data_IF_043214915512
#
_entry.id   IF_043214915512
#
_cell.length_a   1.000
_cell.length_b   1.000
_cell.length_c   1.000
_cell.angle_alpha   90.00
_cell.angle_beta   90.00
_cell.angle_gamma   90.00
#
_symmetry.space_group_name_H-M   'P 1'
#
loop_
_entity.id
_entity.type
_entity.pdbx_description
1 polymer ?
#
# COMPACT_ATOMS: atom_id res chain seq x y z
N UNK A 1 -16.45 12.73 -2.51
CA UNK A 1 -15.40 12.79 -4.16
C UNK A 1 -13.63 13.14 -3.69
N UNK A 2 -13.44 12.10 -4.50
CA UNK A 2 -11.95 12.41 -4.35
C UNK A 2 -11.30 13.35 -5.36
N UNK A 3 -10.32 14.45 -4.92
CA UNK A 3 -10.08 15.07 -5.63
C UNK A 3 -9.56 14.96 -7.26
N UNK A 4 -9.49 15.53 -8.21
CA UNK A 4 -9.26 14.73 -9.78
C UNK A 4 -7.62 14.94 -9.80
N UNK A 5 -7.06 15.50 -8.60
CA UNK A 5 -5.32 15.59 -9.20
C UNK A 5 -4.90 14.52 -8.22
N UNK A 6 -5.04 13.69 -7.85
CA UNK A 6 -5.13 12.23 -7.17
C UNK A 6 -5.12 11.19 -7.27
N UNK A 7 -4.31 9.74 -6.90
CA UNK A 7 -4.67 8.08 -7.50
C UNK A 7 -5.39 8.09 -5.78
N UNK A 8 -5.95 7.50 -5.68
CA UNK A 8 -6.13 6.13 -4.33
C UNK A 8 -5.24 5.20 -4.35
N UNK A 9 -4.71 5.56 -2.95
CA UNK A 9 -3.94 4.17 -2.65
C UNK A 9 -4.19 3.21 -1.58
N UNK A 10 -5.08 3.80 -0.94
CA UNK A 10 -6.35 2.97 0.33
C UNK A 10 -7.39 3.96 1.08
N UNK A 11 -7.98 3.24 1.97
CA UNK A 11 -8.92 3.36 2.92
C UNK A 11 -8.64 3.07 4.43
N UNK A 12 -8.84 4.06 5.28
CA UNK A 12 -8.73 3.00 6.54
C UNK A 12 -9.01 3.77 7.61
N UNK A 13 -9.51 2.80 8.40
CA UNK A 13 -10.20 4.01 9.86
C UNK A 13 -8.93 3.69 10.62
N UNK A 14 -9.46 5.14 11.18
CA UNK A 14 -8.18 6.15 12.22
C UNK A 14 -8.63 5.28 13.73
N UNK A 15 -7.71 4.53 14.32
CA UNK A 15 -7.91 4.28 15.80
C UNK A 15 -7.78 5.13 16.35
N UNK A 16 -6.85 6.14 16.53
CA UNK A 16 -6.71 6.36 18.08
C UNK A 16 -7.68 7.88 18.66
N UNK A 17 -8.47 7.94 17.32
CA UNK A 17 -9.06 9.69 17.51
C UNK A 17 -10.05 9.41 18.39
N UNK A 18 -10.98 8.41 18.96
CA UNK A 18 -12.23 8.28 19.58
C UNK A 18 -13.84 8.25 18.49
N UNK A 19 -13.44 8.99 17.58
CA UNK A 19 -14.16 9.16 16.43
C UNK A 19 -14.21 8.00 15.06
N UNK A 20 -15.25 7.19 14.94
CA UNK A 20 -15.02 6.29 13.65
C UNK A 20 -14.87 7.50 12.12
N UNK A 21 -13.91 8.17 12.31
CA UNK A 21 -13.06 8.93 10.91
C UNK A 21 -12.74 7.66 9.87
N UNK A 22 -12.82 7.80 8.95
CA UNK A 22 -12.17 7.25 7.73
C UNK A 22 -11.18 7.78 7.15
N UNK A 23 -9.79 7.39 6.76
CA UNK A 23 -9.05 8.14 5.92
C UNK A 23 -8.59 7.33 5.11
N UNK A 24 -8.26 8.43 3.41
CA UNK A 24 -8.26 7.95 2.40
C UNK A 24 -6.41 8.17 2.47
N UNK A 25 -5.24 7.10 1.83
CA UNK A 25 -4.40 7.27 1.29
C UNK A 25 -4.32 7.67 0.22
N UNK A 26 -3.34 8.64 -0.32
CA UNK A 26 -3.55 9.26 -1.93
C UNK A 26 -2.60 10.19 -2.07
N UNK A 27 -1.96 9.76 -3.23
CA UNK A 27 -0.73 10.22 -4.59
C UNK A 27 -0.92 11.26 -5.33
N UNK A 28 -0.55 12.42 -5.53
CA UNK A 28 -0.67 13.46 -6.38
C UNK A 28 -0.53 12.78 -7.63
N UNK A 29 -1.11 13.10 -8.82
CA UNK A 29 -1.25 12.93 -10.08
C UNK A 29 0.43 13.92 -10.53
N UNK A 30 1.52 13.17 -11.30
CA UNK A 30 2.15 13.59 -11.41
C UNK A 30 1.91 15.35 -12.15
N UNK A 31 1.22 15.07 -13.24
CA UNK A 31 0.72 16.30 -13.78
C UNK A 31 -0.25 17.37 -12.98
N UNK A 32 -0.54 17.17 -11.79
CA UNK A 32 -0.94 17.85 -11.02
C UNK A 32 -0.18 19.09 -10.44
N UNK A 33 1.30 19.54 -10.83
CA UNK A 33 2.32 20.43 -9.38
C UNK A 33 2.55 20.14 -8.68
N UNK A 34 1.84 19.37 -7.95
CA UNK A 34 2.33 19.05 -6.25
C UNK A 34 3.49 18.35 -6.41
N UNK A 35 4.19 18.96 -4.98
CA UNK A 35 5.59 18.11 -4.43
C UNK A 35 4.64 16.53 -4.42
N UNK A 36 6.09 15.97 -4.97
CA UNK A 36 5.82 14.26 -5.10
C UNK A 36 5.78 13.72 -3.01
N UNK A 37 4.71 12.93 -3.02
CA UNK A 37 4.57 12.87 -1.61
C UNK A 37 3.10 11.87 -1.29
N UNK A 38 2.85 11.40 -0.15
CA UNK A 38 1.52 10.76 0.11
C UNK A 38 0.69 11.50 0.62
N UNK A 39 -0.10 12.20 0.87
CA UNK A 39 -1.50 12.40 1.01
C UNK A 39 -2.53 11.75 2.36
N UNK A 40 -3.00 12.42 3.00
CA UNK A 40 -4.00 11.61 4.01
C UNK A 40 -5.22 12.62 3.98
N UNK A 41 -6.43 12.19 3.12
CA UNK A 41 -7.53 13.01 3.57
C UNK A 41 -8.83 12.47 4.65
N UNK A 42 -9.05 13.26 5.95
CA UNK A 42 -9.98 12.69 6.74
C UNK A 42 -11.44 13.11 5.66
N UNK A 43 -12.37 12.06 5.72
CA UNK A 43 -13.47 12.13 4.92
C UNK A 43 -14.54 12.64 5.75
N UNK A 44 -14.71 12.72 6.55
CA UNK A 44 -15.74 13.52 7.92
C UNK A 44 -15.59 15.01 8.48
N UNK A 45 -14.11 15.49 8.09
CA UNK A 45 -13.40 16.56 8.71
C UNK A 45 -13.33 17.90 7.89
N UNK A 46 -13.59 18.02 6.68
CA UNK A 46 -13.71 19.00 5.78
C UNK A 46 -12.01 19.55 5.55
N UNK A 47 -11.16 18.69 6.16
CA UNK A 47 -10.07 19.15 6.11
C UNK A 47 -9.40 19.02 4.84
N UNK A 48 -8.48 20.03 4.43
CA UNK A 48 -8.14 19.86 3.33
C UNK A 48 -6.77 18.37 2.96
N UNK A 49 -6.39 17.74 2.22
CA UNK A 49 -5.05 16.77 2.22
C UNK A 49 -4.13 17.41 2.82
N UNK A 50 -3.85 16.43 3.94
CA UNK A 50 -2.28 17.02 4.44
C UNK A 50 -1.18 15.95 4.11
N UNK A 51 -0.35 16.17 4.06
CA UNK A 51 1.18 15.42 3.45
C UNK A 51 1.46 14.60 4.86
N UNK A 52 1.84 13.43 4.52
CA UNK A 52 2.45 12.78 5.53
C UNK A 52 3.60 12.20 5.21
N UNK A 53 4.23 11.86 4.36
CA UNK A 53 5.12 11.93 3.86
C UNK A 53 5.73 12.49 2.62
N UNK A 54 6.98 12.89 2.51
CA UNK A 54 7.65 14.10 2.21
C UNK A 54 8.16 13.18 0.74
N UNK A 55 8.59 14.17 -0.07
CA UNK A 55 9.64 13.41 -1.33
C UNK A 55 10.66 12.70 -1.07
N UNK A 56 10.26 11.83 -1.71
CA UNK A 56 12.05 10.57 -1.59
C UNK A 56 12.09 9.64 -0.51
N UNK A 57 10.89 9.44 0.05
CA UNK A 57 10.72 8.60 1.24
C UNK A 57 9.56 7.26 0.99
N UNK A 58 8.75 7.74 -0.43
CA UNK A 58 8.07 6.80 -0.86
C UNK A 58 8.77 6.64 -2.47
N UNK A 59 8.67 4.91 -2.67
CA UNK A 59 8.86 4.08 -3.10
C UNK A 59 8.33 4.57 -4.75
N UNK A 60 8.03 5.74 -5.50
CA UNK A 60 7.62 6.41 -6.16
C UNK A 60 6.92 4.93 -7.60
N UNK A 61 7.73 3.32 -7.67
CA UNK A 61 7.39 2.67 -8.64
C UNK A 61 6.69 1.39 -8.24
N UNK A 62 6.42 1.42 -6.82
CA UNK A 62 5.41 0.16 -6.47
C UNK A 62 4.16 0.89 -6.49
N UNK A 63 3.98 1.84 -5.89
CA UNK A 63 2.01 2.57 -5.50
C UNK A 63 1.22 2.17 -6.56
N UNK A 64 2.15 1.67 -7.74
CA UNK A 64 1.60 2.29 -9.07
C UNK A 64 0.84 1.38 -9.47
N UNK A 65 -0.74 0.62 -9.27
CA UNK A 65 -0.94 -0.41 -10.00
C UNK A 65 -1.58 -1.94 -9.54
N UNK A 66 -0.87 -1.73 -8.03
CA UNK A 66 -0.85 -2.95 -7.12
C UNK A 66 -2.49 -2.59 -6.43
N UNK A 67 -3.26 -3.00 -5.81
CA UNK A 67 -4.27 -2.99 -4.84
C UNK A 67 -4.04 -3.05 -3.77
N UNK A 68 -3.81 -2.35 -2.77
CA UNK A 68 -3.57 -2.01 -1.24
C UNK A 68 -4.63 -3.73 -0.59
N UNK A 69 -3.89 -3.81 0.52
CA UNK A 69 -4.84 -4.84 1.57
C UNK A 69 -4.48 -4.63 3.10
N UNK A 70 -5.79 -3.94 3.67
CA UNK A 70 -5.67 -4.05 5.06
C UNK A 70 -5.72 -4.58 6.21
N UNK A 71 -4.60 -5.19 6.44
CA UNK A 71 -4.34 -6.05 7.51
C UNK A 71 -3.71 -5.68 8.93
N UNK A 72 -4.52 -6.04 9.89
CA UNK A 72 -3.83 -5.92 11.25
C UNK A 72 -3.30 -3.72 11.47
N UNK A 73 -4.31 -2.96 10.77
CA UNK A 73 -3.76 -1.73 10.88
C UNK A 73 -2.97 -1.00 10.43
N UNK A 74 -2.57 -2.00 9.12
CA UNK A 74 -1.88 -1.78 8.12
C UNK A 74 -2.17 -2.00 6.71
N UNK A 75 -2.25 -0.74 5.31
CA UNK A 75 -2.30 -0.83 4.34
C UNK A 75 -0.75 -1.85 3.61
N UNK A 76 -0.88 -2.58 2.92
CA UNK A 76 0.12 -3.67 2.96
C UNK A 76 0.08 -3.34 0.92
N UNK A 77 1.13 -3.21 0.67
CA UNK A 77 1.66 -3.49 -1.13
C UNK A 77 2.45 -3.77 -1.66
N UNK A 78 2.82 -5.44 -2.94
CA UNK A 78 3.77 -5.80 -3.16
C UNK A 78 4.58 -5.39 -3.75
N UNK A 79 5.85 -5.25 -3.53
CA UNK A 79 6.95 -4.57 -4.45
C UNK A 79 7.65 -5.76 -5.15
N UNK A 80 7.78 -5.56 -6.70
CA UNK A 80 8.59 -6.18 -7.44
C UNK A 80 10.06 -5.47 -7.73
N UNK A 81 11.04 -5.82 -7.09
CA UNK A 81 12.12 -4.71 -8.01
C UNK A 81 12.63 -5.09 -9.11
N UNK A 82 12.60 -4.07 -9.85
CA UNK A 82 13.29 -3.96 -11.61
C UNK A 82 14.63 -4.37 -11.63
N UNK A 83 15.72 -3.92 -10.39
CA UNK A 83 17.18 -4.44 -10.37
C UNK A 83 17.44 -5.87 -9.89
N UNK A 84 18.35 -6.61 -10.42
CA UNK A 84 18.93 -7.30 -10.29
C UNK A 84 19.86 -7.70 -9.23
N UNK A 85 19.07 -8.52 -7.96
CA UNK A 85 19.98 -8.56 -7.04
C UNK A 85 19.24 -7.95 -5.63
N UNK A 86 18.13 -7.20 -5.51
CA UNK A 86 17.46 -6.44 -5.13
C UNK A 86 16.31 -7.37 -4.72
N UNK A 87 15.74 -7.75 -3.00
CA UNK A 87 14.66 -8.61 -2.57
C UNK A 87 13.51 -8.02 -2.81
N UNK A 88 12.29 -9.11 -3.13
CA UNK A 88 11.10 -8.06 -3.27
C UNK A 88 10.76 -7.54 -1.93
N UNK A 89 9.83 -6.82 -1.52
CA UNK A 89 9.49 -6.49 -0.65
C UNK A 89 8.13 -6.03 -0.69
N UNK A 90 7.45 -5.98 0.70
CA UNK A 90 5.98 -5.61 1.42
C UNK A 90 6.21 -3.96 1.60
N UNK A 91 5.65 -3.19 1.01
CA UNK A 91 5.57 -1.65 1.53
C UNK A 91 4.04 -1.79 2.41
N UNK A 92 4.61 -1.46 3.77
CA UNK A 92 3.77 -1.06 4.42
C UNK A 92 2.75 0.24 4.75
N UNK A 93 1.99 0.30 4.86
CA UNK A 93 1.61 1.69 5.70
C UNK A 93 0.93 1.50 7.23
N UNK A 94 1.48 1.87 8.24
CA UNK A 94 1.06 2.29 9.38
C UNK A 94 -0.35 3.19 9.47
N UNK A 95 -1.75 2.23 9.56
CA UNK A 95 -2.94 3.34 9.80
C UNK A 95 -2.62 4.73 11.09
N UNK A 96 -1.65 3.72 12.57
CA UNK A 96 -2.06 4.49 13.07
C UNK A 96 -1.01 5.61 13.25
N UNK A 97 0.27 5.33 13.07
CA UNK A 97 1.55 6.18 13.31
C UNK A 97 1.53 7.05 11.32
N UNK A 98 0.74 6.52 10.66
CA UNK A 98 0.71 6.93 9.33
C UNK A 98 1.88 7.17 8.35
N UNK A 99 2.94 6.34 8.63
CA UNK A 99 4.60 6.21 8.75
C UNK A 99 4.15 5.19 7.25
N UNK A 100 5.40 4.55 6.69
CA UNK A 100 5.79 4.17 5.84
C UNK A 100 6.70 2.63 6.62
N UNK A 101 6.54 1.78 6.44
CA UNK A 101 7.77 1.07 6.48
C UNK A 101 7.98 -0.25 5.46
N UNK A 102 9.03 -0.77 5.69
CA UNK A 102 8.49 -2.57 4.71
C UNK A 102 9.34 -3.27 5.33
N UNK A 103 8.60 -4.53 4.81
CA UNK A 103 8.64 -6.39 5.14
C UNK A 103 9.30 -7.02 4.36
N UNK A 104 9.85 -7.69 4.69
CA UNK A 104 10.59 -8.74 3.66
C UNK A 104 9.55 -9.47 3.43
N UNK A 105 9.89 -9.88 1.69
CA UNK A 105 8.86 -11.28 1.29
C UNK A 105 9.09 -12.56 1.86
N UNK A 106 8.82 -13.30 1.98
CA UNK A 106 9.11 -15.11 1.94
C UNK A 106 10.39 -15.37 0.94
N UNK A 107 11.34 -15.80 1.48
CA UNK A 107 12.52 -15.70 0.70
C UNK A 107 12.28 -17.32 -0.16
N UNK A 108 11.14 -17.32 -1.13
CA UNK A 108 10.77 -18.47 -1.89
C UNK A 108 11.14 -17.88 -3.22
N UNK A 109 12.40 -19.27 -4.08
CA UNK A 109 13.17 -19.00 -5.06
C UNK A 109 12.25 -18.80 -6.08
N UNK A 110 12.02 -17.73 -6.93
CA UNK A 110 11.46 -18.37 -8.51
C UNK A 110 10.36 -17.95 -8.30
N UNK A 111 9.42 -16.99 -7.33
CA UNK A 111 8.36 -16.93 -7.04
C UNK A 111 7.92 -15.20 -7.15
N UNK A 112 6.99 -14.80 -7.78
CA UNK A 112 6.90 -13.47 -8.25
C UNK A 112 5.15 -13.29 -7.61
N UNK A 113 5.00 -12.33 -6.71
CA UNK A 113 3.88 -12.18 -6.03
C UNK A 113 2.57 -11.73 -7.10
N UNK A 114 1.16 -12.04 -7.50
CA UNK A 114 0.09 -11.79 -8.13
C UNK A 114 -0.72 -11.25 -7.45
N UNK A 115 -0.61 -11.56 -6.33
CA UNK A 115 -2.05 -10.99 -5.38
C UNK A 115 -1.29 -10.79 -3.70
N UNK A 116 -1.79 -10.13 -3.13
CA UNK A 116 -1.93 -9.92 -1.86
C UNK A 116 -3.30 -10.08 -1.26
N UNK A 117 -3.78 -10.72 -0.24
CA UNK A 117 -4.78 -10.78 0.40
C UNK A 117 -5.21 -10.92 1.68
N UNK A 118 -5.86 -10.60 2.52
CA UNK A 118 -6.54 -10.85 3.80
C UNK A 118 -6.93 -12.25 4.43
N UNK A 119 -6.59 -12.80 5.15
CA UNK A 119 -6.41 -14.48 5.29
C UNK A 119 -6.80 -14.76 7.21
N UNK A 120 -7.72 -14.90 7.50
CA UNK A 120 -7.54 -14.95 9.03
C UNK A 120 -6.95 -14.08 9.79
N UNK A 121 -7.10 -12.78 9.65
CA UNK A 121 -6.49 -11.10 10.24
C UNK A 121 -4.58 -11.58 9.93
N UNK A 122 -4.29 -12.51 9.00
CA UNK A 122 -3.32 -12.32 8.21
C UNK A 122 -3.02 -12.12 6.84
N UNK A 123 -1.81 -11.54 6.85
CA UNK A 123 -1.46 -11.32 5.24
C UNK A 123 -1.25 -12.65 4.39
N UNK A 124 -2.16 -12.92 3.30
CA UNK A 124 -2.02 -13.61 2.32
C UNK A 124 -1.34 -12.91 1.32
N UNK A 125 -0.77 -14.37 0.75
CA UNK A 125 0.48 -13.59 -0.37
C UNK A 125 0.31 -15.08 -1.63
N UNK A 126 -0.20 -14.88 -2.79
CA UNK A 126 -0.74 -15.99 -4.06
C UNK A 126 0.59 -15.81 -4.88
N UNK A 127 0.42 -16.96 -5.92
CA UNK A 127 1.76 -16.93 -6.95
C UNK A 127 0.94 -17.76 -7.86
N UNK A 128 0.96 -17.85 -9.16
CA UNK A 128 0.10 -18.63 -10.34
C UNK A 128 1.50 -19.33 -10.96
N UNK A 129 1.59 -20.42 -11.43
CA UNK A 129 2.06 -20.65 -12.35
C UNK A 129 2.40 -20.04 -13.47
N UNK A 130 3.26 -20.10 -14.52
CA UNK A 130 3.02 -19.95 -15.93
C UNK A 130 1.76 -19.94 -16.53
N UNK A 131 1.45 -21.03 -16.12
CA UNK A 131 0.32 -21.72 -17.00
C UNK A 131 -1.07 -20.98 -16.31
N UNK A 132 -1.59 -20.28 -15.18
CA UNK A 132 -2.08 -19.92 -14.14
C UNK A 132 -3.17 -21.41 -13.62
N UNK A 133 -2.01 -22.70 -13.49
CA UNK A 133 -2.79 -23.93 -13.38
C UNK A 133 -2.98 -24.07 -12.01
N UNK A 134 -1.96 -23.67 -11.62
CA UNK A 134 -1.58 -24.32 -9.88
C UNK A 134 -1.37 -22.68 -9.41
N UNK A 135 -1.68 -22.90 -7.88
CA UNK A 135 -1.57 -21.58 -7.11
C UNK A 135 -0.89 -22.01 -5.87
N UNK A 136 0.04 -20.96 -5.73
CA UNK A 136 0.84 -21.48 -4.51
C UNK A 136 0.18 -20.35 -3.09
N UNK A 137 0.36 -20.68 -1.91
CA UNK A 137 -0.51 -19.58 -1.16
C UNK A 137 0.57 -19.48 -0.05
N UNK A 138 1.12 -18.33 0.46
CA UNK A 138 1.45 -18.29 2.13
C UNK A 138 0.51 -17.25 2.75
N UNK A 139 0.77 -17.39 3.68
CA UNK A 139 -0.08 -17.11 4.88
C UNK A 139 1.83 -16.15 6.34
N UNK A 140 1.16 -14.89 6.49
CA UNK A 140 2.32 -14.09 7.47
C UNK A 140 1.74 -13.72 8.37
#
# INVERSE_FOLDING_TARGET
MLPLDFRFLGMYRHPPTGEYRYRVLMYPCPAAGREAGCYVLSLSSGQPPRCVVGPGEVHKEVIFGTKSVLVRGGLHWYRVQQHEGESNMIIVFDTTAETFRQMRVPVVRGTTCDGLFEMDSMLGMSSFNDKATSIDIWVL
#
